data_IF_859588260820
#
_entry.id   IF_859588260820
#
_cell.length_a   1.000
_cell.length_b   1.000
_cell.length_c   1.000
_cell.angle_alpha   90.00
_cell.angle_beta   90.00
_cell.angle_gamma   90.00
#
_symmetry.space_group_name_H-M   'P 1'
#
loop_
_entity.id
_entity.type
_entity.pdbx_description
1 polymer ?
#
# COMPACT_ATOMS: atom_id res chain seq x y z
N UNK A 1 19.96 -16.31 2.60
CA UNK A 1 20.47 -14.87 3.92
C UNK A 1 20.46 -13.55 2.74
N UNK A 2 19.20 -12.85 3.77
CA UNK A 2 19.01 -11.35 2.64
C UNK A 2 20.83 -10.99 3.19
N UNK A 3 20.83 -10.11 2.27
CA UNK A 3 22.15 -8.83 2.54
C UNK A 3 21.59 -7.61 1.84
N UNK A 4 22.99 -6.49 2.04
CA UNK A 4 22.37 -5.07 1.67
C UNK A 4 22.45 -4.58 0.57
N UNK A 5 22.30 -5.73 -0.67
CA UNK A 5 22.39 -5.88 -1.96
C UNK A 5 21.44 -6.68 -2.76
N UNK A 6 20.40 -7.37 -1.57
CA UNK A 6 18.84 -8.10 -1.55
C UNK A 6 18.14 -6.50 -2.31
N UNK A 7 17.66 -6.87 -3.16
CA UNK A 7 15.93 -6.06 -3.38
C UNK A 7 15.22 -5.87 -2.67
N UNK A 8 14.91 -4.86 -2.03
CA UNK A 8 13.69 -4.32 -1.25
C UNK A 8 12.27 -5.31 -1.40
N UNK A 9 11.97 -4.79 -2.48
CA UNK A 9 10.60 -5.83 -3.07
C UNK A 9 10.55 -7.29 -3.05
N UNK A 10 11.63 -7.38 -3.62
CA UNK A 10 11.65 -8.96 -3.83
C UNK A 10 11.97 -9.57 -2.03
N UNK A 11 12.95 -8.88 -1.33
CA UNK A 11 12.22 -9.21 0.04
C UNK A 11 10.89 -9.40 0.77
N UNK A 12 10.11 -8.72 0.45
CA UNK A 12 9.05 -8.36 0.73
C UNK A 12 7.75 -9.06 0.15
N UNK A 13 8.25 -9.72 -1.14
CA UNK A 13 7.53 -10.83 -1.82
C UNK A 13 7.97 -12.11 -1.20
N UNK A 14 9.26 -12.53 -1.13
CA UNK A 14 9.53 -13.94 -0.72
C UNK A 14 8.90 -13.83 1.17
N UNK A 15 9.19 -12.78 1.56
CA UNK A 15 8.79 -12.86 2.97
C UNK A 15 8.05 -11.82 3.55
N UNK A 16 6.88 -11.77 3.47
CA UNK A 16 5.71 -10.82 3.56
C UNK A 16 5.83 -9.99 4.67
N UNK A 17 6.41 -10.76 5.81
CA UNK A 17 6.45 -9.76 7.65
C UNK A 17 7.32 -8.67 7.28
N UNK A 18 8.24 -8.91 6.38
CA UNK A 18 9.39 -7.93 6.12
C UNK A 18 8.57 -6.08 6.14
N UNK A 19 7.57 -6.74 5.47
CA UNK A 19 6.77 -5.20 4.72
C UNK A 19 6.79 -4.06 6.27
N UNK A 20 6.64 -4.67 7.36
CA UNK A 20 6.33 -4.12 8.31
C UNK A 20 7.45 -3.52 8.72
N UNK A 21 8.66 -4.38 8.86
CA UNK A 21 10.22 -3.69 9.29
C UNK A 21 10.57 -2.25 8.45
N UNK A 22 10.37 -2.32 6.97
CA UNK A 22 10.38 -1.62 5.99
C UNK A 22 9.64 -0.39 6.34
N UNK A 23 8.27 -0.30 6.44
CA UNK A 23 7.41 0.57 6.93
C UNK A 23 7.45 1.34 8.06
N UNK A 24 8.10 0.49 9.21
CA UNK A 24 8.80 0.91 10.27
C UNK A 24 10.00 2.19 10.15
N UNK A 25 10.70 1.89 9.46
CA UNK A 25 12.07 2.96 8.83
C UNK A 25 11.02 3.63 7.79
N UNK A 26 10.21 4.11 7.38
CA UNK A 26 9.34 4.56 6.01
C UNK A 26 10.32 4.14 4.87
N UNK A 27 10.84 3.08 4.44
CA UNK A 27 11.44 2.47 3.40
C UNK A 27 10.15 2.03 2.69
N UNK A 28 10.21 2.51 1.23
CA UNK A 28 9.18 2.67 0.22
C UNK A 28 9.82 1.06 -0.64
N UNK A 29 8.93 -0.01 -0.47
CA UNK A 29 8.99 -1.45 -0.96
C UNK A 29 7.96 -1.56 -1.79
N UNK A 30 6.87 -0.63 -2.22
CA UNK A 30 5.38 -0.60 -2.93
C UNK A 30 5.53 -0.17 -4.03
N UNK A 31 6.35 1.20 -4.30
CA UNK A 31 6.76 2.30 -5.57
C UNK A 31 8.05 2.27 -5.86
N UNK A 32 8.69 2.42 -4.85
CA UNK A 32 10.29 2.54 -5.54
C UNK A 32 11.05 1.29 -5.04
N UNK A 33 10.27 -0.07 -4.13
CA UNK A 33 11.05 -1.09 -3.74
C UNK A 33 12.00 -1.32 -4.52
N UNK A 34 12.10 -1.37 -6.04
CA UNK A 34 12.94 -1.76 -6.72
C UNK A 34 14.88 -1.01 -6.76
N UNK A 35 15.33 -0.99 -5.52
CA UNK A 35 16.45 -0.33 -5.02
C UNK A 35 17.14 -1.69 -4.24
N UNK A 36 18.16 -1.51 -3.64
CA UNK A 36 18.92 -2.13 -2.85
C UNK A 36 18.62 -2.01 -1.41
N UNK A 37 18.38 -3.11 -0.35
CA UNK A 37 18.28 -2.34 0.86
C UNK A 37 19.62 -1.56 1.35
N UNK A 38 20.81 -1.19 0.62
CA UNK A 38 21.89 -0.19 0.92
C UNK A 38 21.30 0.64 0.60
N UNK A 39 20.77 1.03 -0.68
CA UNK A 39 20.77 1.75 -1.03
C UNK A 39 19.26 2.70 -0.43
N UNK A 40 18.19 1.78 -0.06
CA UNK A 40 17.26 2.44 0.33
C UNK A 40 17.14 2.86 2.16
N UNK A 41 18.23 2.82 2.56
CA UNK A 41 18.23 3.24 3.98
C UNK A 41 19.37 4.27 4.04
N UNK A 42 19.87 4.98 2.60
CA UNK A 42 20.91 5.83 2.55
C UNK A 42 20.52 7.63 2.98
N UNK A 43 19.43 7.50 3.20
CA UNK A 43 18.71 8.63 3.63
C UNK A 43 18.06 8.40 4.96
N UNK A 44 17.84 7.50 5.39
CA UNK A 44 16.88 7.26 6.37
C UNK A 44 17.39 7.26 8.29
N UNK A 45 17.31 7.18 8.88
CA UNK A 45 17.58 7.28 9.98
C UNK A 45 17.79 5.94 11.22
N UNK A 46 18.42 5.26 10.30
CA UNK A 46 18.66 3.00 10.53
C UNK A 46 19.86 3.03 9.68
N UNK A 47 21.05 2.45 10.43
CA UNK A 47 21.92 1.32 9.42
C UNK A 47 21.57 0.78 8.98
N UNK A 48 22.24 0.10 7.84
CA UNK A 48 21.69 -0.68 6.97
C UNK A 48 22.00 -2.75 8.18
N UNK A 49 22.91 -2.50 9.20
CA UNK A 49 23.03 -3.73 10.02
C UNK A 49 21.66 -3.86 10.43
N UNK A 50 20.94 -2.59 11.36
CA UNK A 50 20.08 -3.19 12.19
C UNK A 50 18.95 -3.55 11.36
N UNK A 51 18.56 -3.32 9.68
CA UNK A 51 17.37 -3.59 9.10
C UNK A 51 17.68 -5.09 8.67
N UNK A 52 18.79 -5.81 8.17
CA UNK A 52 19.27 -6.74 8.09
C UNK A 52 18.57 -7.40 9.59
N UNK A 53 19.53 -7.40 10.55
CA UNK A 53 19.42 -8.20 11.84
C UNK A 53 17.39 -8.57 12.10
N UNK A 54 16.79 -7.46 11.83
CA UNK A 54 15.38 -7.74 12.13
C UNK A 54 14.96 -8.54 10.77
N UNK A 55 15.08 -8.47 9.87
CA UNK A 55 14.28 -9.03 8.50
C UNK A 55 15.08 -10.72 8.57
N UNK A 56 16.44 -10.88 8.98
CA UNK A 56 17.02 -12.38 8.96
C UNK A 56 16.44 -13.16 10.22
N UNK A 57 15.65 -11.98 11.16
CA UNK A 57 15.07 -13.09 12.79
C UNK A 57 13.99 -13.05 12.41
N UNK A 58 13.04 -12.69 11.45
CA UNK A 58 11.82 -13.05 10.84
C UNK A 58 11.73 -14.38 11.32
N UNK A 59 10.60 -14.98 10.96
CA UNK A 59 10.13 -16.56 11.06
C UNK A 59 10.12 -16.67 9.62
N UNK A 60 11.22 -17.89 9.34
CA UNK A 60 10.50 -18.29 7.88
C UNK A 60 8.94 -19.01 7.68
N UNK A 61 7.99 -18.16 7.80
CA UNK A 61 6.78 -18.73 7.46
C UNK A 61 6.42 -18.93 6.15
N UNK A 62 6.81 -20.11 5.94
CA UNK A 62 6.71 -20.97 5.14
C UNK A 62 5.58 -22.09 4.82
N UNK A 63 5.08 -22.32 6.01
CA UNK A 63 4.06 -23.59 6.04
C UNK A 63 2.65 -22.93 6.57
N UNK A 64 1.65 -23.12 5.59
CA UNK A 64 0.16 -23.23 4.98
C UNK A 64 -0.08 -22.22 4.75
N UNK A 65 0.72 -20.96 3.78
CA UNK A 65 -0.08 -20.11 2.97
C UNK A 65 0.25 -20.28 1.41
N UNK A 66 -1.28 -19.83 0.73
CA UNK A 66 -1.07 -20.02 -0.50
C UNK A 66 0.53 -18.63 -1.03
N UNK A 67 1.37 -18.88 -1.87
CA UNK A 67 2.00 -17.66 -2.19
C UNK A 67 2.19 -17.39 -3.42
N UNK A 68 1.36 -15.97 -3.38
CA UNK A 68 0.62 -15.51 -3.99
C UNK A 68 1.53 -14.92 -5.76
N UNK A 69 2.93 -15.30 -5.46
CA UNK A 69 3.82 -14.62 -6.83
C UNK A 69 3.77 -15.90 -7.39
N UNK A 70 3.28 -16.81 -7.32
CA UNK A 70 3.52 -18.53 -7.63
C UNK A 70 2.18 -18.32 -8.82
N UNK A 71 0.81 -17.29 -8.60
CA UNK A 71 -0.17 -17.69 -9.12
C UNK A 71 0.13 -16.72 -10.58
N UNK A 72 -0.57 -17.50 -11.49
CA UNK A 72 -1.13 -16.95 -12.90
C UNK A 72 -1.65 -15.95 -12.89
N UNK A 73 -1.21 -15.30 -14.24
CA UNK A 73 -2.32 -13.88 -13.66
C UNK A 73 -3.54 -13.68 -13.93
N UNK A 74 -4.42 -14.73 -14.37
CA UNK A 74 -5.64 -14.14 -13.83
C UNK A 74 -6.27 -14.34 -12.61
N UNK A 75 -5.59 -15.50 -12.10
CA UNK A 75 -6.06 -15.90 -10.79
C UNK A 75 -5.05 -14.91 -9.70
N UNK A 76 -4.06 -14.18 -9.80
CA UNK A 76 -3.69 -13.00 -9.20
C UNK A 76 -4.64 -11.69 -8.98
N UNK A 77 -5.16 -11.50 -10.49
CA UNK A 77 -5.99 -11.02 -10.29
C UNK A 77 -7.07 -11.03 -9.87
N UNK A 78 -7.62 -12.21 -10.27
CA UNK A 78 -8.89 -12.29 -8.77
C UNK A 78 -8.44 -12.57 -7.00
N UNK A 79 -7.51 -12.70 -6.96
CA UNK A 79 -6.73 -12.31 -5.66
C UNK A 79 -7.12 -10.75 -4.82
N UNK A 80 -6.25 -10.09 -5.95
CA UNK A 80 -5.88 -8.39 -5.85
C UNK A 80 -7.89 -7.98 -5.70
N UNK A 81 -8.50 -7.89 -6.77
CA UNK A 81 -9.70 -7.99 -6.38
C UNK A 81 -10.67 -8.08 -5.45
N UNK A 82 -10.40 -9.36 -4.94
CA UNK A 82 -11.32 -10.30 -3.72
C UNK A 82 -10.37 -9.45 -2.03
N UNK A 83 -9.27 -9.63 -2.44
CA UNK A 83 -8.43 -8.97 -0.78
C UNK A 83 -8.67 -7.67 -1.16
N UNK A 84 -8.26 -6.92 -1.92
CA UNK A 84 -7.91 -5.93 -1.67
C UNK A 84 -9.18 -4.63 -2.44
N UNK A 85 -9.52 -4.77 -3.23
CA UNK A 85 -10.37 -4.10 -4.11
C UNK A 85 -11.70 -3.86 -3.04
N UNK A 86 -12.47 -5.36 -2.83
CA UNK A 86 -13.95 -5.30 -2.37
C UNK A 86 -14.18 -5.09 -1.05
N UNK A 87 -12.33 -5.52 0.01
CA UNK A 87 -12.56 -5.13 1.28
C UNK A 87 -12.01 -3.86 1.53
N UNK A 88 -11.38 -2.54 0.99
CA UNK A 88 -11.30 -1.43 0.57
C UNK A 88 -12.38 -0.20 0.44
N UNK A 89 -13.14 -1.14 -0.86
CA UNK A 89 -14.56 -0.49 -0.64
C UNK A 89 -15.20 0.11 0.40
N UNK A 90 -15.45 -1.64 1.19
CA UNK A 90 -16.11 -1.96 1.94
C UNK A 90 -15.81 -0.47 3.64
N UNK A 91 -14.26 -0.70 3.59
CA UNK A 91 -13.34 0.03 3.99
C UNK A 91 -13.90 0.98 4.46
N UNK A 92 -13.99 1.98 3.16
CA UNK A 92 -13.78 3.43 2.63
C UNK A 92 -15.49 3.86 3.14
N UNK A 93 -16.30 3.07 2.64
CA UNK A 93 -18.06 2.82 2.81
C UNK A 93 -18.10 3.43 4.69
N UNK A 94 -17.30 2.36 5.35
CA UNK A 94 -17.65 2.10 6.38
C UNK A 94 -16.96 3.52 7.51
N UNK A 95 -15.69 3.77 7.24
CA UNK A 95 -14.91 4.83 7.76
C UNK A 95 -15.08 5.92 7.78
N UNK A 96 -15.80 6.60 6.32
CA UNK A 96 -15.90 7.83 5.73
C UNK A 96 -17.04 8.74 6.90
N UNK A 97 -18.19 8.08 7.53
CA UNK A 97 -19.10 8.92 8.49
C UNK A 97 -18.25 8.70 9.75
N UNK A 98 -17.16 8.18 10.13
CA UNK A 98 -16.49 8.33 11.58
C UNK A 98 -15.25 9.60 11.09
N UNK A 99 -14.62 9.31 9.96
CA UNK A 99 -13.52 10.61 9.41
C UNK A 99 -14.24 12.18 10.15
N UNK A 100 -15.60 12.30 9.00
CA UNK A 100 -16.31 12.86 9.08
C UNK A 100 -16.75 13.70 10.24
N UNK A 101 -17.22 12.77 11.10
CA UNK A 101 -17.75 13.07 12.34
C UNK A 101 -16.78 13.56 13.30
N UNK A 102 -15.43 13.01 12.71
CA UNK A 102 -14.07 13.54 14.02
C UNK A 102 -13.91 15.23 13.62
N UNK A 103 -13.59 15.45 12.12
CA UNK A 103 -13.44 16.57 11.94
C UNK A 103 -14.96 17.33 12.05
N UNK A 104 -16.02 17.31 12.32
CA UNK A 104 -16.77 17.94 12.04
C UNK A 104 -17.08 18.34 14.32
N UNK A 105 -16.69 17.40 15.15
CA UNK A 105 -16.87 17.71 16.42
C UNK A 105 -15.49 18.40 17.07
N UNK A 106 -14.70 18.46 16.69
CA UNK A 106 -13.58 18.52 17.23
C UNK A 106 -12.69 19.16 16.29
N UNK A 107 -12.55 19.09 14.39
CA UNK A 107 -12.07 20.57 13.56
C UNK A 107 -11.78 22.03 14.12
N UNK A 108 -13.30 22.99 14.97
CA UNK A 108 -13.20 23.98 15.10
C UNK A 108 -12.02 24.22 16.16
N UNK A 109 -11.92 23.41 17.13
CA UNK A 109 -10.72 23.26 18.23
C UNK A 109 -9.03 22.74 17.44
N UNK A 110 -9.10 21.71 16.35
CA UNK A 110 -7.97 21.07 15.63
C UNK A 110 -8.27 20.77 14.72
N UNK A 111 -8.17 22.13 13.57
CA UNK A 111 -8.10 22.83 12.00
C UNK A 111 -7.38 21.79 11.14
N UNK A 112 -6.72 20.85 11.88
CA UNK A 112 -5.80 19.86 10.96
C UNK A 112 -6.76 18.78 10.58
N UNK A 113 -7.28 18.51 11.66
CA UNK A 113 -8.68 17.43 11.53
C UNK A 113 -9.59 17.43 10.65
N UNK A 114 -9.93 18.65 9.50
CA UNK A 114 -10.63 19.04 8.81
C UNK A 114 -9.71 19.06 7.61
N UNK A 115 -8.70 19.63 7.55
CA UNK A 115 -7.39 19.03 6.45
C UNK A 115 -7.43 17.40 6.11
N UNK A 116 -7.45 16.69 7.42
CA UNK A 116 -7.62 15.21 7.13
C UNK A 116 -8.55 14.53 6.94
N UNK A 117 -9.10 14.87 6.87
CA UNK A 117 -10.82 14.82 6.21
C UNK A 117 -10.65 15.23 4.73
N UNK A 118 -10.30 16.31 4.30
CA UNK A 118 -10.19 16.74 2.50
C UNK A 118 -8.53 15.91 2.34
N UNK A 119 -7.71 15.06 3.02
CA UNK A 119 -6.87 14.23 2.43
C UNK A 119 -7.24 12.66 2.64
N UNK A 120 -7.97 12.56 3.16
CA UNK A 120 -8.59 11.02 2.88
C UNK A 120 -9.69 11.33 2.05
N UNK A 121 -10.64 12.38 1.94
CA UNK A 121 -11.72 12.24 0.52
C UNK A 121 -10.96 11.97 -0.83
N UNK A 122 -9.62 12.70 -0.75
CA UNK A 122 -9.12 12.62 -2.09
C UNK A 122 -8.38 11.38 -2.45
N UNK A 123 -7.82 11.03 -1.60
CA UNK A 123 -7.70 9.42 -1.25
C UNK A 123 -8.49 8.41 -2.02
N UNK A 124 -9.44 8.64 -0.71
CA UNK A 124 -10.81 7.45 -1.38
C UNK A 124 -10.93 7.32 -2.22
N UNK A 125 -11.17 8.88 -3.29
CA UNK A 125 -12.17 8.78 -4.35
C UNK A 125 -11.15 8.90 -5.52
N UNK A 126 -9.98 8.63 -5.17
CA UNK A 126 -8.62 8.73 -5.79
C UNK A 126 -8.55 6.96 -6.20
N UNK A 127 -8.58 6.63 -4.69
CA UNK A 127 -8.41 4.92 -4.69
C UNK A 127 -9.85 3.83 -5.43
N UNK A 128 -11.13 4.47 -5.08
CA UNK A 128 -11.95 3.94 -6.12
C UNK A 128 -12.48 4.01 -7.16
N UNK A 129 -12.00 5.30 -7.78
CA UNK A 129 -11.64 5.64 -9.40
C UNK A 129 -10.61 4.64 -9.48
N UNK A 130 -9.44 4.54 -9.44
CA UNK A 130 -8.05 3.71 -9.67
C UNK A 130 -8.75 2.16 -9.68
N UNK A 131 -9.34 1.60 -8.93
CA UNK A 131 -9.80 0.25 -9.13
C UNK A 131 -10.36 -0.09 -9.51
N UNK A 132 -11.73 0.42 -9.78
CA UNK A 132 -12.79 0.97 -11.02
C UNK A 132 -12.33 0.78 -12.45
N UNK A 133 -11.23 1.18 -12.61
CA UNK A 133 -10.69 1.50 -14.15
C UNK A 133 -9.52 0.28 -13.98
N UNK A 134 -9.02 -0.49 -13.32
CA UNK A 134 -8.34 -1.46 -12.81
C UNK A 134 -9.39 -2.94 -13.46
N UNK A 135 -10.23 -2.70 -12.76
CA UNK A 135 -11.19 -3.63 -12.40
C UNK A 135 -12.13 -4.08 -13.79
N UNK A 136 -12.62 -2.76 -14.36
CA UNK A 136 -13.19 -3.10 -16.02
C UNK A 136 -12.55 -2.54 -17.41
N UNK A 137 -11.30 -2.20 -17.36
CA UNK A 137 -10.17 -1.97 -18.39
C UNK A 137 -9.16 -2.44 -18.28
N UNK A 138 -8.15 -2.21 -17.03
CA UNK A 138 -6.99 -2.67 -17.62
C UNK A 138 -6.65 -4.50 -17.00
N UNK A 139 -7.12 -4.61 -15.82
CA UNK A 139 -6.96 -6.39 -15.92
C UNK A 139 -7.61 -7.04 -16.53
N UNK A 140 -8.65 -6.87 -17.27
CA UNK A 140 -9.03 -7.61 -18.74
C UNK A 140 -8.27 -7.29 -19.83
N UNK A 141 -7.64 -6.73 -20.17
CA UNK A 141 -6.58 -6.17 -20.70
C UNK A 141 -5.06 -7.21 -20.64
N UNK A 142 -4.63 -7.16 -19.13
CA UNK A 142 -3.48 -8.11 -18.85
C UNK A 142 -4.15 -9.15 -18.95
N UNK A 143 -5.02 -9.68 -18.39
CA UNK A 143 -5.32 -10.96 -19.04
C UNK A 143 -5.50 -11.56 -20.41
N UNK A 144 -5.92 -10.71 -21.28
CA UNK A 144 -5.59 -10.78 -23.09
C UNK A 144 -4.11 -11.05 -23.23
N UNK A 145 -3.19 -10.28 -22.96
CA UNK A 145 -1.77 -10.32 -22.77
C UNK A 145 -1.26 -11.18 -22.73
N UNK A 146 -1.64 -11.68 -21.05
CA UNK A 146 -1.18 -12.82 -20.48
C UNK A 146 -1.16 -14.62 -21.56
N UNK A 147 -2.26 -13.84 -21.89
CA UNK A 147 -2.75 -15.56 -22.94
C UNK A 147 -1.69 -15.07 -24.31
N UNK A 148 -1.25 -14.18 -24.62
CA UNK A 148 -0.81 -13.89 -25.90
C UNK A 148 -1.15 -13.60 -26.84
N UNK A 149 -2.56 -12.56 -26.38
CA UNK A 149 -3.60 -11.86 -27.65
C UNK A 149 -3.40 -10.49 -27.71
N UNK A 150 -2.97 -9.81 -28.84
CA UNK A 150 -2.34 -8.50 -28.85
C UNK A 150 -3.58 -7.53 -28.31
N UNK A 151 -2.74 -6.89 -27.54
CA UNK A 151 -3.56 -5.16 -26.83
C UNK A 151 -2.86 -4.31 -27.14
N UNK A 152 -3.76 -3.13 -27.84
CA UNK A 152 -2.85 -2.25 -28.15
C UNK A 152 -2.34 -1.20 -27.00
N UNK A 153 -1.04 -0.38 -27.23
CA UNK A 153 -0.92 0.20 -25.82
C UNK A 153 -0.62 -0.52 -24.41
N UNK A 154 0.10 -1.90 -24.51
CA UNK A 154 0.05 -2.90 -23.26
C UNK A 154 0.93 -2.02 -22.17
N UNK A 155 2.39 -1.30 -22.64
CA UNK A 155 3.44 -0.82 -21.57
C UNK A 155 2.27 0.66 -21.30
N UNK A 156 1.59 0.94 -21.88
CA UNK A 156 0.95 2.40 -21.97
C UNK A 156 0.17 2.54 -20.23
N UNK A 157 -0.49 1.02 -20.11
CA UNK A 157 -1.26 0.75 -19.36
C UNK A 157 -0.52 0.87 -18.04
N UNK A 158 0.20 -0.28 -18.04
CA UNK A 158 1.06 -0.68 -16.82
C UNK A 158 1.98 0.98 -16.32
N UNK A 159 2.72 1.84 -16.97
CA UNK A 159 3.22 3.12 -17.16
C UNK A 159 2.16 3.80 -16.21
N UNK A 160 1.00 3.57 -16.72
CA UNK A 160 -0.10 4.94 -15.80
C UNK A 160 -0.53 4.26 -14.63
N UNK A 161 -0.75 2.55 -14.58
CA UNK A 161 -1.16 2.52 -13.19
C UNK A 161 -0.17 2.77 -12.06
N UNK A 162 1.56 2.33 -12.41
CA UNK A 162 2.48 3.21 -11.58
C UNK A 162 2.37 4.68 -10.98
N UNK A 163 2.02 5.34 -12.57
CA UNK A 163 1.64 6.72 -11.73
C UNK A 163 0.61 6.69 -10.98
N UNK A 164 0.00 6.59 -10.93
CA UNK A 164 -1.38 6.78 -10.17
C UNK A 164 -0.84 6.22 -8.92
N UNK A 165 -0.24 5.16 -8.84
CA UNK A 165 0.36 4.65 -7.38
C UNK A 165 0.99 5.25 -6.59
N UNK A 166 1.72 6.01 -7.48
CA UNK A 166 2.90 7.00 -7.05
C UNK A 166 2.08 8.54 -6.21
N UNK A 167 1.03 8.78 -6.72
CA UNK A 167 0.39 9.91 -6.29
C UNK A 167 -0.61 9.14 -5.02
N UNK A 168 -1.37 8.36 -4.92
CA UNK A 168 -1.41 7.53 -3.94
C UNK A 168 -0.86 7.23 -2.65
N UNK A 169 0.43 7.15 -3.07
CA UNK A 169 1.53 7.35 -1.47
C UNK A 169 1.69 8.27 -1.71
N UNK A 170 1.66 9.44 -1.83
CA UNK A 170 1.84 10.80 -1.41
C UNK A 170 0.40 11.21 -0.35
N UNK A 171 -0.47 11.13 -0.73
CA UNK A 171 -1.19 10.92 -0.13
C UNK A 171 -1.59 10.37 1.57
N UNK A 172 -1.00 9.12 1.01
CA UNK A 172 -0.87 8.72 2.67
C UNK A 172 0.28 9.38 3.48
N UNK A 173 0.96 9.48 3.00
CA UNK A 173 2.45 9.90 4.03
C UNK A 173 2.14 11.83 4.14
N UNK A 174 1.14 12.63 3.35
CA UNK A 174 0.57 13.81 3.67
C UNK A 174 -0.63 13.39 4.93
N UNK A 175 -1.27 12.26 5.28
CA UNK A 175 -2.31 12.12 6.46
C UNK A 175 -1.34 11.29 7.20
N UNK A 176 -0.03 10.68 7.23
CA UNK A 176 0.76 10.30 8.32
C UNK A 176 1.36 10.98 8.86
N UNK A 177 1.79 12.22 7.90
CA UNK A 177 2.48 13.56 8.47
C UNK A 177 1.60 14.44 9.59
N UNK A 178 0.74 14.27 8.79
CA UNK A 178 -0.39 15.36 9.51
C UNK A 178 -1.02 14.85 10.60
N UNK A 179 -1.24 13.34 10.85
CA UNK A 179 -1.61 12.64 11.99
C UNK A 179 -0.30 12.86 13.37
N UNK A 180 1.18 12.68 13.04
CA UNK A 180 2.08 12.43 13.72
C UNK A 180 1.96 11.08 13.54
N UNK A 181 2.21 10.54 12.69
CA UNK A 181 2.20 9.10 12.48
C UNK A 181 0.77 8.12 13.17
N UNK A 182 -0.38 8.72 13.56
CA UNK A 182 -1.37 8.27 13.50
C UNK A 182 -1.50 7.99 15.14
N UNK A 183 -0.31 8.69 15.53
CA UNK A 183 -0.54 8.83 17.14
C UNK A 183 -1.75 9.59 17.17
N UNK A 184 -2.65 9.14 18.43
CA UNK A 184 -3.80 10.04 18.56
C UNK A 184 -3.43 10.82 19.94
N UNK A 185 -3.24 12.69 19.85
CA UNK A 185 -3.34 13.15 21.21
C UNK A 185 -3.88 12.73 23.15
N UNK A 186 -3.83 12.89 23.95
CA UNK A 186 -4.18 12.47 25.01
C UNK A 186 -5.71 12.73 25.54
N UNK A 187 -6.61 13.90 24.64
CA UNK A 187 -7.47 14.51 24.99
C UNK A 187 -7.99 13.68 23.54
N UNK A 188 -7.81 12.41 22.86
CA UNK A 188 -8.66 12.31 21.38
C UNK A 188 -10.06 11.21 22.29
N UNK A 189 -11.34 11.17 21.74
CA UNK A 189 -12.07 10.46 22.49
C UNK A 189 -12.11 9.12 21.33
N UNK A 190 -12.43 8.18 21.77
CA UNK A 190 -12.72 6.92 20.99
C UNK A 190 -12.92 6.72 19.73
N UNK A 191 -13.78 8.11 19.42
CA UNK A 191 -13.97 7.52 18.13
C UNK A 191 -12.72 8.32 17.23
N UNK A 192 -11.90 9.48 17.76
CA UNK A 192 -11.00 9.73 16.73
C UNK A 192 -9.34 8.93 17.14
N UNK A 193 -9.61 7.85 18.09
CA UNK A 193 -8.28 7.23 18.22
C UNK A 193 -8.84 5.85 16.91
N UNK A 194 -9.97 5.38 17.20
CA UNK A 194 -10.68 5.09 15.93
C UNK A 194 -10.32 4.86 14.61
N UNK A 195 -10.53 6.31 14.41
CA UNK A 195 -10.13 6.57 12.66
C UNK A 195 -8.75 6.72 12.52
N UNK A 196 -7.76 7.18 13.34
CA UNK A 196 -6.44 6.69 13.38
C UNK A 196 -5.92 5.42 13.04
N UNK A 197 -5.97 4.54 14.02
CA UNK A 197 -5.91 3.16 13.69
C UNK A 197 -7.12 2.17 12.70
N UNK A 198 -7.70 2.77 12.13
CA UNK A 198 -8.37 2.12 10.30
C UNK A 198 -7.67 3.03 9.90
N UNK A 199 -6.96 4.44 9.71
CA UNK A 199 -6.40 5.02 8.72
C UNK A 199 -4.51 4.41 8.52
N UNK A 200 -4.48 4.00 9.64
CA UNK A 200 -3.11 3.07 9.65
C UNK A 200 -3.08 2.03 9.56
N UNK A 201 -4.59 1.09 9.60
CA UNK A 201 -4.71 -0.12 8.57
C UNK A 201 -5.19 0.09 6.75
N UNK A 202 -5.83 1.12 7.00
CA UNK A 202 -5.69 1.34 5.10
C UNK A 202 -4.24 1.59 4.43
N UNK A 203 -3.57 2.63 5.18
CA UNK A 203 -2.69 2.44 4.15
C UNK A 203 -1.38 1.51 4.51
N UNK A 204 -1.65 1.02 5.43
CA UNK A 204 -0.82 -1.06 5.36
C UNK A 204 -1.28 -1.75 4.16
N UNK A 205 -3.06 -1.61 4.16
CA UNK A 205 -3.02 -2.69 3.24
C UNK A 205 -3.49 -2.21 1.43
N UNK A 206 -3.27 -0.24 1.53
CA UNK A 206 -2.56 0.19 0.14
C UNK A 206 -1.40 -0.21 0.37
N UNK A 207 -0.18 -0.15 0.98
CA UNK A 207 1.50 -0.22 0.55
C UNK A 207 1.15 -2.43 -0.03
N UNK A 208 0.30 -2.88 0.96
CA UNK A 208 0.77 -4.26 0.24
C UNK A 208 0.04 -4.30 -1.08
N UNK A 209 -0.80 -3.62 -1.44
CA UNK A 209 -2.01 -3.98 -2.71
C UNK A 209 -0.91 -3.49 -4.12
N UNK A 210 -0.50 -2.48 -3.92
CA UNK A 210 0.24 -1.79 -4.35
C UNK A 210 1.52 -2.14 -5.18
N UNK A 211 2.17 -2.97 -4.02
CA UNK A 211 3.53 -3.89 -3.78
C UNK A 211 2.50 -4.93 -4.84
N UNK A 212 1.93 -5.98 -4.24
CA UNK A 212 2.04 -7.02 -5.14
C UNK A 212 1.33 -6.78 -6.98
N UNK A 213 0.88 -5.64 -7.12
CA UNK A 213 0.90 -4.75 -8.15
C UNK A 213 2.24 -4.81 -9.21
N UNK A 214 2.85 -3.49 -8.31
CA UNK A 214 4.08 -3.27 -8.91
C UNK A 214 5.09 -4.35 -9.50
N UNK A 215 5.46 -5.01 -8.14
CA UNK A 215 6.50 -6.42 -8.12
C UNK A 215 5.94 -7.55 -8.04
N UNK A 216 4.73 -8.00 -8.40
CA UNK A 216 4.57 -9.21 -8.67
C UNK A 216 3.80 -9.12 -9.92
N UNK A 217 2.31 -8.85 -9.68
CA UNK A 217 1.12 -8.91 -11.27
C UNK A 217 2.67 -7.91 -12.25
N UNK A 218 3.04 -6.85 -12.48
CA UNK A 218 3.49 -6.12 -13.71
C UNK A 218 4.84 -6.75 -14.43
N UNK A 219 5.62 -7.27 -12.87
CA UNK A 219 6.65 -8.70 -13.83
C UNK A 219 6.64 -9.64 -14.41
N UNK A 220 5.06 -9.98 -14.41
CA UNK A 220 4.93 -10.82 -15.81
C UNK A 220 5.03 -10.77 -17.21
N UNK A 221 5.06 -9.32 -17.47
CA UNK A 221 4.72 -8.66 -18.71
C UNK A 221 6.07 -7.82 -19.09
#
# INVERSE_FOLDING_TARGET
MINKDTIVADVVTDMPLSSDIFRKYGIDFCCGGNISIEQAVENKKVDVQTILDEINQLPNESQGNINVKYLDVPSLIQYIQSRYHETMREEFKNLSPYVTKVAKVHGPNHPFLIELQNLYRQYRDGMLEHMDEEDNHDFPALIKISRGEHVDDASKIIESLVNDHTQTGQLLEDMRELTNQYQAPSEACQTWRLVYNRLENLERETHEHVHLENHVLFNKF
#
